data_IF_142417050826
#
_entry.id   IF_142417050826
#
_cell.length_a   1.000
_cell.length_b   1.000
_cell.length_c   1.000
_cell.angle_alpha   90.00
_cell.angle_beta   90.00
_cell.angle_gamma   90.00
#
_symmetry.space_group_name_H-M   'P 1'
#
loop_
_entity.id
_entity.type
_entity.pdbx_description
1 polymer ?
#
# COMPACT_ATOMS: atom_id res chain seq x y z
N UNK A 1 -55.03 5.42 -54.67
CA UNK A 1 -53.70 6.38 -54.07
C UNK A 1 -53.32 5.38 -53.02
N UNK A 2 -52.37 4.87 -52.71
CA UNK A 2 -51.69 4.26 -51.71
C UNK A 2 -50.42 4.80 -51.21
N UNK A 3 -50.62 4.88 -50.15
CA UNK A 3 -49.07 6.10 -49.25
C UNK A 3 -47.99 4.74 -48.67
N UNK A 4 -47.95 4.65 -49.30
CA UNK A 4 -45.96 3.89 -48.58
C UNK A 4 -45.70 4.63 -47.37
N UNK A 5 -45.65 4.17 -45.87
CA UNK A 5 -45.23 4.76 -44.92
C UNK A 5 -43.32 4.29 -44.79
N UNK A 6 -42.71 5.01 -45.00
CA UNK A 6 -41.48 4.78 -44.57
C UNK A 6 -41.15 4.90 -43.30
N UNK A 7 -40.89 3.26 -42.80
CA UNK A 7 -40.16 3.18 -41.29
C UNK A 7 -38.49 3.40 -41.80
N UNK A 8 -38.22 4.83 -40.62
CA UNK A 8 -37.07 4.88 -40.29
C UNK A 8 -36.54 3.73 -39.48
N UNK A 9 -35.43 3.07 -39.73
CA UNK A 9 -34.95 2.50 -39.15
C UNK A 9 -34.21 2.74 -37.96
N UNK A 10 -33.97 2.61 -37.26
CA UNK A 10 -33.52 3.30 -35.55
C UNK A 10 -32.36 2.23 -35.98
N UNK A 11 -30.88 3.18 -36.39
CA UNK A 11 -29.43 2.59 -36.08
C UNK A 11 -29.01 2.75 -34.75
N UNK A 12 -29.05 1.91 -33.80
CA UNK A 12 -28.84 2.37 -32.67
C UNK A 12 -27.13 2.46 -32.58
N UNK A 13 -27.10 3.37 -32.01
CA UNK A 13 -25.59 4.24 -31.82
C UNK A 13 -24.55 2.85 -31.25
N UNK A 14 -23.42 2.44 -31.59
CA UNK A 14 -22.63 2.14 -31.38
C UNK A 14 -22.23 2.02 -29.70
N UNK A 15 -22.79 1.02 -28.83
CA UNK A 15 -22.35 1.35 -27.29
C UNK A 15 -20.61 1.62 -27.62
N UNK A 16 -20.06 2.83 -27.08
CA UNK A 16 -19.06 2.69 -26.85
C UNK A 16 -18.46 1.33 -25.50
N UNK A 17 -17.84 0.21 -25.75
CA UNK A 17 -17.13 -0.44 -25.20
C UNK A 17 -16.32 0.51 -24.05
N UNK A 18 -17.12 0.29 -22.16
CA UNK A 18 -16.47 0.64 -21.58
C UNK A 18 -14.46 0.19 -22.04
N UNK A 19 -13.86 1.66 -22.01
CA UNK A 19 -12.02 1.12 -22.23
C UNK A 19 -11.77 1.00 -20.95
N UNK A 20 -11.06 -0.39 -21.11
CA UNK A 20 -10.67 -1.10 -19.36
C UNK A 20 -8.89 -0.27 -18.72
N UNK A 21 -9.40 0.30 -17.37
CA UNK A 21 -8.09 0.62 -16.54
C UNK A 21 -7.00 -0.28 -16.87
N UNK A 22 -5.76 0.04 -16.88
CA UNK A 22 -4.48 -0.56 -17.05
C UNK A 22 -4.97 -2.28 -15.54
N UNK A 23 -5.31 -1.87 -14.52
CA UNK A 23 -5.69 -2.57 -13.64
C UNK A 23 -6.74 -4.04 -14.47
N UNK A 24 -7.67 -3.27 -14.98
CA UNK A 24 -8.54 -4.20 -15.87
C UNK A 24 -8.38 -5.03 -17.18
N UNK A 25 -7.41 -4.36 -17.59
CA UNK A 25 -6.27 -5.09 -18.83
C UNK A 25 -5.35 -6.16 -17.91
N UNK A 26 -4.85 -5.77 -16.73
CA UNK A 26 -3.69 -6.49 -16.14
C UNK A 26 -5.09 -8.34 -15.44
N UNK A 27 -6.55 -7.75 -15.15
CA UNK A 27 -7.09 -8.37 -14.60
C UNK A 27 -7.84 -9.44 -15.79
N UNK A 28 -7.66 -9.12 -17.63
CA UNK A 28 -8.02 -9.68 -18.60
C UNK A 28 -6.81 -11.05 -18.73
N UNK A 29 -5.67 -10.43 -18.76
CA UNK A 29 -4.48 -11.06 -18.64
C UNK A 29 -4.08 -12.37 -18.02
N UNK A 30 -5.04 -12.57 -17.21
CA UNK A 30 -4.94 -13.61 -16.31
C UNK A 30 -5.98 -14.79 -16.20
N UNK A 31 -6.68 -14.45 -17.63
CA UNK A 31 -7.46 -15.67 -18.76
C UNK A 31 -6.62 -16.10 -20.06
N UNK A 32 -5.53 -15.48 -19.92
CA UNK A 32 -5.23 -16.47 -21.99
C UNK A 32 -3.80 -17.32 -21.56
N UNK A 33 -3.54 -17.73 -22.97
CA UNK A 33 -2.25 -18.88 -22.59
C UNK A 33 -0.81 -18.54 -23.03
N UNK A 34 0.07 -18.77 -22.72
CA UNK A 34 1.40 -18.61 -22.17
C UNK A 34 2.34 -18.06 -23.25
N UNK A 35 2.00 -17.68 -24.90
CA UNK A 35 2.64 -16.88 -25.73
C UNK A 35 2.74 -15.75 -25.78
N UNK A 36 1.22 -15.32 -25.84
CA UNK A 36 1.01 -13.48 -25.70
C UNK A 36 1.08 -13.14 -24.21
N UNK A 37 1.17 -13.65 -23.09
CA UNK A 37 1.91 -13.71 -21.95
C UNK A 37 3.19 -13.09 -21.54
N UNK A 38 4.22 -13.54 -22.39
CA UNK A 38 5.70 -12.83 -22.42
C UNK A 38 5.51 -11.19 -23.17
N UNK A 39 5.24 -11.06 -24.31
CA UNK A 39 5.28 -9.63 -24.64
C UNK A 39 4.39 -8.67 -23.61
N UNK A 40 3.49 -9.45 -23.61
CA UNK A 40 2.41 -8.14 -22.67
C UNK A 40 3.21 -8.17 -21.10
N UNK A 41 4.17 -9.12 -20.55
CA UNK A 41 4.70 -8.67 -19.32
C UNK A 41 5.94 -7.74 -19.94
N UNK A 42 6.75 -8.26 -21.05
CA UNK A 42 7.65 -7.09 -21.28
C UNK A 42 7.29 -5.65 -21.37
N UNK A 43 6.25 -5.47 -22.09
CA UNK A 43 5.24 -4.34 -22.27
C UNK A 43 5.32 -3.39 -21.04
N UNK A 44 4.53 -4.48 -19.95
CA UNK A 44 4.57 -3.67 -18.73
C UNK A 44 5.30 -3.50 -18.03
N UNK A 45 6.30 -4.41 -18.06
CA UNK A 45 7.72 -3.95 -17.09
C UNK A 45 8.45 -2.66 -17.89
N UNK A 46 8.49 -2.59 -19.20
CA UNK A 46 8.68 -1.19 -19.72
C UNK A 46 8.06 -0.37 -19.84
N UNK A 47 6.59 -0.05 -19.87
CA UNK A 47 5.96 1.03 -19.13
C UNK A 47 5.92 1.14 -17.79
N UNK A 48 6.14 0.69 -16.93
CA UNK A 48 6.38 0.81 -15.46
C UNK A 48 7.71 1.37 -15.45
N UNK A 49 8.48 0.76 -15.99
CA UNK A 49 9.89 0.86 -15.71
C UNK A 49 10.33 2.73 -16.15
N UNK A 50 9.25 3.07 -17.45
CA UNK A 50 8.93 4.74 -17.86
C UNK A 50 8.66 5.04 -16.85
N UNK A 51 7.50 4.65 -16.09
CA UNK A 51 6.69 5.84 -15.38
C UNK A 51 7.53 6.07 -14.24
N UNK A 52 8.58 5.06 -13.34
CA UNK A 52 9.33 4.85 -12.53
C UNK A 52 10.36 6.55 -12.54
N UNK A 53 11.02 6.36 -13.87
CA UNK A 53 12.33 7.04 -14.41
C UNK A 53 11.71 8.22 -14.72
N UNK A 54 10.33 8.90 -15.18
CA UNK A 54 9.53 10.27 -15.31
C UNK A 54 9.47 10.78 -13.79
N UNK A 55 8.94 10.13 -12.74
CA UNK A 55 8.96 10.67 -11.79
C UNK A 55 9.99 11.25 -10.48
N UNK A 56 10.90 9.74 -10.81
CA UNK A 56 12.41 10.37 -10.76
C UNK A 56 13.09 11.78 -11.06
N UNK A 57 12.58 12.44 -12.40
CA UNK A 57 12.93 13.04 -13.11
C UNK A 57 11.63 14.09 -12.09
N UNK A 58 11.01 14.33 -11.76
CA UNK A 58 10.01 14.83 -11.32
C UNK A 58 10.37 14.93 -9.87
N UNK A 59 11.21 14.49 -9.23
CA UNK A 59 11.49 13.82 -7.78
C UNK A 59 11.12 15.28 -6.67
N UNK A 60 11.72 16.14 -7.02
CA UNK A 60 11.77 17.62 -6.40
C UNK A 60 10.39 17.83 -5.92
N UNK A 61 9.44 18.13 -7.53
CA UNK A 61 8.56 18.47 -7.50
C UNK A 61 7.90 17.31 -6.38
N UNK A 62 7.76 16.11 -6.43
CA UNK A 62 7.08 15.11 -5.71
C UNK A 62 6.82 15.35 -4.12
N UNK A 63 8.41 15.35 -3.73
CA UNK A 63 8.43 15.82 -2.91
C UNK A 63 8.05 17.24 -2.27
N UNK A 64 8.31 18.46 -3.07
CA UNK A 64 7.23 19.34 -2.00
C UNK A 64 5.99 19.54 -2.33
N UNK A 65 5.60 18.40 -3.66
CA UNK A 65 4.26 18.68 -3.04
C UNK A 65 3.40 17.72 -1.86
N UNK A 66 4.28 16.65 -1.61
CA UNK A 66 3.96 15.65 -0.04
C UNK A 66 4.58 16.80 0.87
N UNK A 67 5.35 17.48 1.04
CA UNK A 67 5.50 18.15 1.98
C UNK A 67 4.64 19.11 2.78
N UNK A 68 4.05 19.66 1.67
CA UNK A 68 3.06 20.73 1.52
C UNK A 68 1.96 20.48 2.18
N UNK A 69 1.90 18.88 2.38
CA UNK A 69 0.08 18.57 3.21
C UNK A 69 0.86 17.73 3.98
N UNK A 70 2.05 17.94 4.59
CA UNK A 70 2.21 16.69 5.61
C UNK A 70 2.19 17.31 6.97
N UNK A 71 1.47 18.06 7.81
CA UNK A 71 1.44 18.86 9.07
C UNK A 71 0.91 18.56 9.82
N UNK A 72 0.41 17.08 9.74
CA UNK A 72 -0.17 16.46 10.71
C UNK A 72 0.85 15.96 11.89
N UNK A 73 0.81 16.39 12.88
CA UNK A 73 1.42 15.92 14.21
C UNK A 73 0.49 14.87 14.80
N UNK A 74 0.79 13.71 15.24
CA UNK A 74 -0.20 12.82 15.95
C UNK A 74 0.70 12.58 17.25
N UNK A 75 0.01 12.56 18.69
CA UNK A 75 0.47 11.79 19.81
C UNK A 75 -0.66 11.59 20.38
N UNK A 76 -0.67 10.00 20.38
CA UNK A 76 -2.09 9.17 20.61
C UNK A 76 -1.55 8.03 20.64
N UNK A 77 -2.17 6.65 21.32
CA UNK A 77 -2.33 5.42 21.14
C UNK A 77 -3.05 4.63 20.17
N UNK A 78 -2.32 3.61 19.62
CA UNK A 78 -2.32 3.05 18.65
C UNK A 78 -2.48 1.39 19.02
N UNK A 79 -3.08 0.39 18.07
CA UNK A 79 -3.50 -0.53 18.61
C UNK A 79 -2.61 -1.56 17.67
N UNK A 80 -1.51 -2.57 18.08
CA UNK A 80 -0.65 -3.82 16.83
C UNK A 80 -1.10 -4.96 17.44
N UNK A 81 -1.65 -6.03 16.64
CA UNK A 81 -1.87 -7.31 16.96
C UNK A 81 0.00 -8.41 16.33
N UNK A 82 0.88 -9.00 17.14
CA UNK A 82 1.41 -9.89 16.49
C UNK A 82 1.57 -11.29 17.44
N UNK A 83 2.20 -11.83 16.42
CA UNK A 83 1.77 -13.84 16.78
C UNK A 83 3.17 -13.37 18.07
N UNK A 84 3.01 -14.43 18.98
CA UNK A 84 3.99 -14.51 20.10
C UNK A 84 4.86 -15.17 19.58
N UNK A 85 5.00 -15.79 18.15
CA UNK A 85 6.77 -16.77 17.60
C UNK A 85 7.59 -15.28 17.67
N UNK A 86 6.90 -14.35 17.14
CA UNK A 86 7.99 -13.38 16.40
C UNK A 86 8.41 -12.29 17.98
N UNK A 87 7.75 -12.62 18.84
CA UNK A 87 7.77 -11.94 20.48
C UNK A 87 8.46 -10.55 20.38
N UNK A 88 8.71 -9.60 19.29
CA UNK A 88 9.21 -8.38 19.65
C UNK A 88 7.98 -7.39 18.92
N UNK A 89 7.65 -6.67 19.45
CA UNK A 89 6.41 -5.56 19.31
C UNK A 89 6.31 -4.09 18.40
N UNK A 90 7.64 -4.16 18.58
CA UNK A 90 8.61 -2.79 17.42
C UNK A 90 9.16 -3.37 16.35
N UNK A 91 9.29 -4.89 16.12
CA UNK A 91 10.30 -5.26 14.99
C UNK A 91 9.60 -4.51 13.37
N UNK A 92 9.98 -4.27 13.29
CA UNK A 92 9.62 -4.25 11.37
C UNK A 92 10.15 -5.17 10.49
N UNK A 93 10.60 -6.58 10.96
CA UNK A 93 11.59 -6.94 9.94
C UNK A 93 10.70 -7.98 9.34
N UNK A 94 9.39 -7.81 9.38
CA UNK A 94 8.23 -8.48 8.21
C UNK A 94 8.02 -7.72 7.25
N UNK A 95 7.22 -6.05 7.29
CA UNK A 95 7.58 -5.37 6.57
C UNK A 95 8.76 -5.39 5.35
N UNK A 96 9.65 -5.88 5.61
CA UNK A 96 10.96 -6.59 4.69
C UNK A 96 10.65 -7.64 3.91
N UNK A 97 9.55 -8.80 4.04
CA UNK A 97 9.57 -9.71 3.94
C UNK A 97 8.79 -9.78 2.41
N UNK A 98 9.09 -10.64 1.35
CA UNK A 98 8.64 -10.66 0.00
C UNK A 98 8.30 -9.33 -0.57
N UNK A 99 7.04 -9.36 -1.25
CA UNK A 99 6.89 -7.70 -1.42
C UNK A 99 6.70 -6.21 -0.84
N UNK A 100 6.59 -6.92 0.42
CA UNK A 100 6.80 -5.58 1.78
C UNK A 100 4.97 -5.38 2.07
N UNK A 101 5.19 -4.56 2.94
CA UNK A 101 3.46 -4.31 2.77
C UNK A 101 2.98 -2.90 1.84
N UNK A 102 1.71 -2.41 2.34
CA UNK A 102 1.04 -1.60 1.23
C UNK A 102 1.94 -0.03 1.24
N UNK A 103 2.63 0.52 1.68
CA UNK A 103 3.38 1.23 2.06
C UNK A 103 5.02 1.26 1.47
N UNK A 104 5.15 0.45 1.79
CA UNK A 104 6.84 -0.10 1.85
C UNK A 104 6.91 -1.35 0.88
N UNK A 105 8.40 -1.09 0.22
CA UNK A 105 8.77 -2.17 -0.51
C UNK A 105 9.68 -2.98 0.32
N UNK A 106 9.40 -4.51 0.42
CA UNK A 106 10.61 -5.53 0.90
C UNK A 106 11.88 -5.87 -0.07
N UNK A 107 12.26 -7.02 0.12
CA UNK A 107 13.13 -7.73 -0.42
C UNK A 107 12.79 -8.63 -1.17
N UNK A 108 11.58 -8.95 -1.60
CA UNK A 108 11.23 -9.95 -3.08
C UNK A 108 11.94 -9.04 -4.43
N UNK A 109 11.82 -7.34 -4.41
CA UNK A 109 12.28 -6.65 -6.03
C UNK A 109 13.84 -6.31 -5.92
N UNK A 110 14.13 -6.91 -6.59
CA UNK A 110 15.50 -6.30 -6.50
C UNK A 110 16.14 -5.49 -7.54
N UNK A 111 15.57 -4.42 -8.20
CA UNK A 111 15.81 -3.17 -8.81
C UNK A 111 15.28 -2.18 -7.98
N UNK A 112 14.74 -2.61 -6.68
CA UNK A 112 14.11 -0.99 -6.05
C UNK A 112 14.90 -1.29 -4.79
N UNK A 113 15.43 -0.08 -3.91
CA UNK A 113 15.74 -0.17 -2.26
C UNK A 113 14.50 -0.61 -1.29
N UNK A 114 14.54 -1.76 -0.40
CA UNK A 114 13.85 -1.87 0.34
C UNK A 114 13.74 -1.19 1.73
N UNK A 115 12.82 -0.81 1.96
CA UNK A 115 12.65 0.28 3.43
C UNK A 115 11.41 -0.42 4.41
N UNK A 116 11.92 0.13 5.16
CA UNK A 116 10.60 -0.48 6.60
C UNK A 116 9.80 0.19 6.72
N UNK A 117 8.89 -0.19 6.62
CA UNK A 117 7.46 0.33 7.77
C UNK A 117 6.97 -0.48 8.85
N UNK A 118 6.14 0.73 10.18
CA UNK A 118 5.68 -0.24 11.15
C UNK A 118 4.23 0.68 11.02
N UNK A 119 3.57 -1.12 10.94
CA UNK A 119 2.50 -0.62 10.96
C UNK A 119 1.26 -1.09 12.20
N UNK A 120 0.25 -0.12 12.14
CA UNK A 120 -0.23 0.18 13.54
C UNK A 120 -2.07 -0.04 13.12
N UNK A 121 -2.84 -0.08 13.75
CA UNK A 121 -4.59 0.49 13.97
C UNK A 121 -4.61 1.29 15.11
N UNK A 122 -5.77 2.44 14.48
CA UNK A 122 -6.49 2.89 15.47
C UNK A 122 -6.85 2.32 16.56
N UNK A 123 -6.97 1.15 16.67
CA UNK A 123 -7.85 0.22 17.66
C UNK A 123 -7.74 -1.74 17.68
N UNK A 124 -7.88 -2.23 18.60
CA UNK A 124 -7.95 -3.42 18.48
C UNK A 124 -9.03 -4.14 17.75
N UNK A 125 -10.13 -3.13 17.15
CA UNK A 125 -11.05 -4.26 16.06
C UNK A 125 -10.99 -4.31 14.81
N UNK A 126 -9.81 -2.97 14.60
CA UNK A 126 -9.37 -2.78 13.18
C UNK A 126 -8.22 -3.49 13.17
N UNK A 127 -7.24 -3.82 13.85
CA UNK A 127 -5.50 -4.63 13.69
C UNK A 127 -6.44 -5.82 13.95
N UNK A 128 -7.46 -6.38 14.48
CA UNK A 128 -8.01 -7.85 14.13
C UNK A 128 -8.28 -8.20 12.91
N UNK A 129 -8.88 -7.08 12.41
CA UNK A 129 -10.22 -6.86 11.06
C UNK A 129 -8.15 -6.73 10.37
N UNK A 130 -7.14 -6.46 10.05
CA UNK A 130 -6.12 -6.36 9.34
C UNK A 130 -5.55 -7.68 9.47
N UNK A 131 -5.62 -8.19 10.55
CA UNK A 131 -4.10 -9.26 10.86
C UNK A 131 -5.66 -10.69 10.51
N UNK A 132 -6.57 -10.98 10.60
CA UNK A 132 -7.52 -12.25 10.23
C UNK A 132 -8.51 -11.96 9.18
N UNK A 133 -8.50 -10.68 8.24
CA UNK A 133 -9.15 -10.19 7.54
C UNK A 133 -10.91 -10.40 8.01
N UNK A 134 -11.30 -10.73 9.22
CA UNK A 134 -12.37 -10.73 9.77
C UNK A 134 -12.22 -9.67 11.16
N UNK A 135 -13.94 -9.36 11.63
CA UNK A 135 -14.31 -8.77 12.38
C UNK A 135 -14.09 -9.64 13.44
N UNK A 136 -14.02 -9.49 14.89
CA UNK A 136 -13.76 -10.02 16.02
C UNK A 136 -15.86 -10.44 16.31
N UNK A 137 -15.47 -12.00 16.78
CA UNK A 137 -16.73 -12.72 16.55
C UNK A 137 -17.31 -12.94 15.60
N UNK A 138 -16.83 -12.45 14.68
CA UNK A 138 -16.98 -13.18 13.19
C UNK A 138 -17.00 -14.94 13.07
N UNK A 139 -18.22 -14.77 12.51
CA UNK A 139 -18.45 -16.80 12.65
C UNK A 139 -19.00 -17.35 10.87
N UNK A 140 -18.50 -18.60 10.80
CA UNK A 140 -18.89 -18.37 9.29
C UNK A 140 -19.69 -20.44 9.63
N UNK A 141 -20.66 -20.16 9.81
CA UNK A 141 -21.41 -21.43 10.59
C UNK A 141 -20.48 -21.65 12.24
N UNK A 142 -19.74 -22.56 12.64
CA UNK A 142 -19.48 -22.87 13.69
C UNK A 142 -17.68 -22.82 13.79
N UNK A 143 -17.09 -21.69 13.32
CA UNK A 143 -16.12 -21.53 12.69
C UNK A 143 -16.00 -20.21 12.99
N UNK A 144 -15.33 -19.45 13.99
CA UNK A 144 -14.71 -18.19 13.89
C UNK A 144 -13.54 -17.85 13.06
N UNK A 145 -13.26 -16.61 12.98
CA UNK A 145 -12.30 -15.51 12.49
C UNK A 145 -10.91 -16.77 13.12
N UNK A 146 -10.60 -16.92 14.15
CA UNK A 146 -9.29 -17.81 14.57
C UNK A 146 -9.14 -18.72 13.99
N UNK A 147 -10.31 -19.45 14.63
CA UNK A 147 -10.27 -20.81 13.62
C UNK A 147 -9.77 -20.69 12.29
N UNK A 148 -10.43 -19.92 11.13
CA UNK A 148 -10.63 -19.55 10.07
C UNK A 148 -8.75 -19.47 9.78
N UNK A 149 -8.30 -18.42 10.60
CA UNK A 149 -6.88 -18.73 10.24
C UNK A 149 -6.22 -19.56 11.20
N UNK A 150 -6.39 -20.66 11.51
CA UNK A 150 -5.93 -21.32 12.18
C UNK A 150 -4.99 -20.80 13.44
N UNK A 151 -5.36 -20.16 13.75
CA UNK A 151 -4.70 -19.38 15.60
C UNK A 151 -5.77 -19.50 16.47
N UNK A 152 -5.36 -19.57 17.77
CA UNK A 152 -5.51 -19.44 18.89
C UNK A 152 -5.78 -18.05 19.26
N UNK A 153 -6.45 -17.80 20.32
CA UNK A 153 -6.12 -16.60 21.52
C UNK A 153 -4.87 -16.63 21.51
N UNK A 154 -4.58 -17.54 22.39
CA UNK A 154 -2.81 -17.92 22.86
C UNK A 154 -1.81 -17.21 21.82
N UNK A 155 -1.71 -17.37 20.52
CA UNK A 155 -0.82 -17.25 19.17
C UNK A 155 -0.54 -15.98 19.03
N UNK A 156 -1.27 -15.28 19.93
CA UNK A 156 -1.12 -13.71 19.30
C UNK A 156 -1.03 -12.70 20.77
N UNK A 157 0.11 -11.51 20.50
CA UNK A 157 -0.38 -10.61 21.59
C UNK A 157 -1.43 -9.14 20.82
N UNK A 158 -1.90 -8.46 21.38
CA UNK A 158 -2.25 -7.05 21.75
C UNK A 158 -1.51 -6.38 22.51
N UNK A 159 -1.43 -5.65 21.45
CA UNK A 159 0.34 -4.56 22.03
C UNK A 159 -0.48 -2.79 22.32
N UNK A 160 -0.75 -2.32 23.00
CA UNK A 160 -1.25 -0.53 23.00
C UNK A 160 0.25 -0.37 22.89
N UNK A 161 0.20 0.97 21.60
CA UNK A 161 1.62 1.75 21.03
C UNK A 161 1.40 3.53 21.71
N UNK A 162 1.95 3.84 22.27
CA UNK A 162 1.88 5.51 22.23
C UNK A 162 3.10 5.76 21.23
N UNK A 163 2.20 6.76 20.04
CA UNK A 163 2.87 7.02 19.00
C UNK A 163 2.82 9.01 19.29
N UNK A 164 4.34 9.10 18.79
CA UNK A 164 4.28 10.77 18.82
C UNK A 164 5.12 11.11 17.48
N UNK A 165 4.29 11.17 16.81
CA UNK A 165 4.82 11.21 15.49
C UNK A 165 4.82 12.75 14.79
N UNK A 166 6.07 13.38 14.49
CA UNK A 166 5.91 14.59 14.22
C UNK A 166 5.09 14.99 12.26
N UNK A 167 5.42 14.47 11.37
CA UNK A 167 5.12 14.51 9.94
C UNK A 167 4.30 13.52 9.34
N UNK A 168 3.19 13.47 9.32
CA UNK A 168 2.43 12.62 8.99
C UNK A 168 1.10 13.30 7.95
N UNK A 169 0.88 12.40 7.15
CA UNK A 169 0.35 12.85 5.70
C UNK A 169 -0.78 11.83 5.68
N UNK A 170 -2.01 12.42 6.28
CA UNK A 170 -3.87 11.94 5.91
C UNK A 170 -4.24 11.88 5.19
N UNK A 171 -4.50 10.08 4.51
CA UNK A 171 -5.13 9.51 3.30
C UNK A 171 -6.66 9.46 3.63
N UNK A 172 -6.79 9.72 4.76
CA UNK A 172 -8.48 10.10 5.56
C UNK A 172 -8.94 10.90 4.94
N UNK A 173 -8.48 11.93 4.34
CA UNK A 173 -8.66 13.42 3.40
C UNK A 173 -7.51 12.99 1.92
N UNK A 174 -8.75 12.47 0.96
CA UNK A 174 -8.20 12.29 -0.19
C UNK A 174 -7.80 13.73 -0.43
N UNK A 175 -7.96 14.54 -0.65
CA UNK A 175 -7.48 15.79 -1.07
C UNK A 175 -6.27 16.29 -0.70
N UNK A 176 -5.29 15.54 0.34
CA UNK A 176 -4.05 15.24 0.46
C UNK A 176 -3.51 14.88 -0.66
N UNK A 177 -4.04 14.18 -1.43
CA UNK A 177 -3.33 13.27 -2.75
C UNK A 177 -3.40 15.02 -4.08
N UNK A 178 -3.94 15.95 -3.84
CA UNK A 178 -3.88 16.74 -4.78
C UNK A 178 -2.66 17.35 -5.63
N UNK A 179 -1.83 18.04 -4.85
CA UNK A 179 -0.48 18.58 -5.16
C UNK A 179 0.26 17.27 -5.80
N UNK A 180 0.41 16.17 -5.00
CA UNK A 180 1.16 14.92 -5.73
C UNK A 180 0.72 14.55 -6.88
N UNK A 181 -0.79 14.34 -7.34
CA UNK A 181 -1.29 13.92 -7.99
C UNK A 181 -1.55 14.61 -9.46
N UNK A 182 -1.15 16.26 -9.09
CA UNK A 182 -1.27 16.99 -10.27
C UNK A 182 0.45 17.17 -10.78
N UNK A 183 1.56 16.96 -10.04
CA UNK A 183 2.45 16.37 -10.65
C UNK A 183 2.64 15.01 -11.46
N UNK A 184 2.38 14.07 -10.85
CA UNK A 184 2.67 12.92 -11.50
C UNK A 184 1.18 13.31 -12.76
N UNK A 185 0.07 13.11 -12.98
CA UNK A 185 -0.94 13.48 -14.17
C UNK A 185 -0.31 14.01 -15.38
N UNK A 186 1.07 15.05 -15.27
CA UNK A 186 1.64 15.30 -16.55
C UNK A 186 2.42 14.30 -17.35
N UNK A 187 3.00 13.06 -16.61
CA UNK A 187 3.45 12.27 -17.08
C UNK A 187 2.65 11.43 -17.97
N UNK A 188 2.77 12.05 -19.55
CA UNK A 188 2.19 10.65 -20.48
C UNK A 188 3.34 10.00 -21.32
N UNK A 189 2.44 8.80 -21.31
CA UNK A 189 2.83 7.67 -22.62
C UNK A 189 3.39 8.44 -23.82
N UNK A 190 5.15 7.95 -24.21
CA UNK A 190 5.71 8.08 -25.33
C UNK A 190 4.27 7.66 -26.50
N UNK A 191 4.54 8.17 -27.99
CA UNK A 191 3.96 7.64 -29.15
C UNK A 191 4.04 5.79 -28.84
N UNK A 192 5.96 5.53 -29.14
CA UNK A 192 6.12 4.15 -29.37
C UNK A 192 4.95 3.82 -27.97
N UNK A 193 4.97 4.02 -26.63
CA UNK A 193 4.59 2.81 -25.76
C UNK A 193 2.71 2.43 -26.33
N UNK A 194 2.31 4.30 -26.99
CA UNK A 194 0.81 4.26 -27.37
C UNK A 194 1.33 3.00 -28.44
N UNK A 195 1.81 3.28 -29.42
CA UNK A 195 1.83 2.03 -30.71
C UNK A 195 1.74 0.26 -30.03
N UNK A 196 3.03 0.52 -29.11
CA UNK A 196 3.21 -0.92 -28.46
C UNK A 196 1.97 -1.32 -27.79
N UNK A 197 1.17 -0.65 -27.33
CA UNK A 197 -0.53 -0.69 -26.63
C UNK A 197 -1.03 -1.64 -27.32
N UNK A 198 -1.13 -0.31 -28.16
CA UNK A 198 -2.74 -0.70 -29.66
C UNK A 198 -2.27 -2.34 -30.03
N UNK A 199 -0.78 -2.36 -30.46
CA UNK A 199 -0.21 -3.43 -31.58
C UNK A 199 -0.68 -4.94 -30.30
N UNK A 200 -1.10 -4.87 -28.94
CA UNK A 200 -1.28 -6.01 -28.25
C UNK A 200 -2.91 -5.48 -27.61
N UNK A 201 -3.23 -4.88 -28.24
CA UNK A 201 -4.62 -4.75 -28.58
C UNK A 201 -5.43 -4.05 -27.20
N UNK A 202 -4.68 -2.92 -26.82
CA UNK A 202 -4.51 -2.09 -25.95
C UNK A 202 -5.13 -0.81 -26.45
N UNK A 203 -6.42 -0.55 -26.73
CA UNK A 203 -6.38 0.78 -27.08
C UNK A 203 -5.98 1.96 -26.40
N UNK A 204 -5.86 1.98 -24.85
CA UNK A 204 -5.13 3.30 -24.04
C UNK A 204 -4.60 3.00 -23.10
N UNK A 205 -3.53 3.50 -23.08
CA UNK A 205 -2.48 3.55 -21.92
C UNK A 205 -3.29 4.66 -20.78
N UNK A 206 -4.08 4.51 -20.01
CA UNK A 206 -4.51 5.21 -19.04
C UNK A 206 -3.53 5.81 -17.76
N UNK A 207 -3.14 6.90 -17.67
CA UNK A 207 -1.75 6.91 -16.52
C UNK A 207 -3.15 7.73 -15.40
N UNK A 208 -2.27 7.62 -14.52
CA UNK A 208 -3.43 8.50 -13.28
C UNK A 208 -3.44 9.86 -13.50
N UNK A 209 -5.12 10.12 -13.37
CA UNK A 209 -4.98 11.65 -13.85
C UNK A 209 -5.56 12.57 -13.09
N UNK A 210 -6.32 12.05 -11.77
CA UNK A 210 -7.51 12.65 -10.44
C UNK A 210 -6.72 12.15 -9.22
N UNK A 211 -7.15 12.79 -8.50
CA UNK A 211 -5.99 12.11 -7.25
C UNK A 211 -7.04 11.19 -6.49
N UNK A 212 -8.60 11.62 -6.96
CA UNK A 212 -9.62 10.40 -6.45
C UNK A 212 -9.02 9.13 -7.29
N UNK A 213 -8.81 8.69 -8.68
CA UNK A 213 -8.40 7.72 -9.25
C UNK A 213 -6.82 7.00 -8.40
N UNK A 214 -6.21 7.94 -7.91
CA UNK A 214 -5.00 7.14 -7.65
C UNK A 214 -5.05 7.26 -5.91
N UNK A 215 -6.21 7.82 -5.12
CA UNK A 215 -6.68 7.66 -4.12
C UNK A 215 -6.90 5.97 -4.16
N UNK A 216 -7.99 5.35 -4.72
CA UNK A 216 -7.87 4.01 -5.07
C UNK A 216 -7.03 2.92 -5.61
N UNK A 217 -6.21 3.69 -6.19
CA UNK A 217 -4.97 2.83 -6.75
C UNK A 217 -4.00 2.34 -5.20
N UNK A 218 -4.26 3.48 -4.25
CA UNK A 218 -3.37 3.61 -3.48
C UNK A 218 -4.28 2.36 -1.87
N UNK A 219 -5.58 2.75 -2.28
CA UNK A 219 -6.08 1.34 -0.76
C UNK A 219 -6.66 0.29 -1.74
N UNK A 220 -6.12 0.23 -3.23
CA UNK A 220 -6.17 -1.34 -3.72
C UNK A 220 -6.62 -2.71 -2.70
N UNK A 221 -6.92 -3.22 -2.38
CA UNK A 221 -7.16 -4.72 -1.46
C UNK A 221 -5.85 -5.60 -2.01
N UNK A 222 -5.76 -5.32 -3.34
CA UNK A 222 -4.94 -6.39 -4.52
C UNK A 222 -3.70 -5.50 -4.88
N UNK A 223 -2.87 -4.63 -3.82
CA UNK A 223 -1.83 -3.95 -4.07
C UNK A 223 -0.70 -5.34 -4.21
N UNK A 224 -0.57 -6.06 -4.05
CA UNK A 224 0.89 -7.23 -4.18
C UNK A 224 0.29 -8.30 -5.40
N UNK A 225 -0.44 -7.79 -6.13
CA UNK A 225 -0.69 -8.60 -7.50
C UNK A 225 0.27 -7.99 -8.24
N UNK A 226 0.99 -6.72 -8.46
CA UNK A 226 2.02 -6.07 -9.34
C UNK A 226 3.55 -7.08 -9.07
N UNK A 227 3.63 -7.13 -7.61
CA UNK A 227 4.90 -8.04 -7.47
C UNK A 227 4.88 -9.75 -7.95
N UNK A 228 3.80 -10.28 -8.24
CA UNK A 228 3.93 -11.52 -8.48
C UNK A 228 3.55 -11.95 -9.81
N UNK A 229 3.18 -10.89 -10.53
CA UNK A 229 2.90 -10.72 -12.09
C UNK A 229 4.13 -9.90 -12.70
N UNK A 230 4.17 -8.85 -12.25
CA UNK A 230 5.49 -8.01 -13.09
C UNK A 230 6.36 -7.76 -11.74
N UNK A 231 6.89 -8.21 -11.12
CA UNK A 231 8.21 -7.72 -10.23
C UNK A 231 8.20 -6.54 -10.15
N UNK A 232 7.22 -6.04 -9.90
CA UNK A 232 7.30 -4.47 -9.30
C UNK A 232 6.36 -4.07 -8.34
N UNK A 233 6.89 -3.15 -8.22
CA UNK A 233 6.29 -2.31 -6.57
C UNK A 233 4.65 -1.87 -7.34
N UNK A 234 3.99 -1.78 -6.45
CA UNK A 234 2.55 -0.84 -6.49
C UNK A 234 2.59 0.43 -6.90
N UNK A 235 1.29 0.87 -6.80
CA UNK A 235 1.38 2.71 -6.67
C UNK A 235 1.54 3.21 -5.75
N UNK A 236 0.70 1.94 -4.63
CA UNK A 236 1.17 2.89 -2.87
C UNK A 236 2.08 2.64 -1.95
N UNK A 237 3.03 1.79 -2.69
CA UNK A 237 4.51 1.44 -2.47
C UNK A 237 5.76 2.02 -2.91
N UNK A 238 5.27 2.49 -4.24
CA UNK A 238 5.70 3.93 -5.23
C UNK A 238 5.28 4.99 -4.29
N UNK A 239 4.12 5.10 -3.84
CA UNK A 239 3.24 6.62 -2.91
C UNK A 239 4.70 6.46 -1.64
N UNK A 240 4.59 5.41 -0.92
CA UNK A 240 5.38 5.12 0.10
C UNK A 240 7.03 5.49 0.17
N UNK A 241 7.32 4.95 -0.94
CA UNK A 241 9.03 5.58 -1.21
C UNK A 241 8.66 7.32 -1.44
N UNK A 242 8.15 7.92 -2.18
CA UNK A 242 8.27 9.45 -2.70
C UNK A 242 7.91 9.74 -1.10
N UNK A 243 6.65 9.64 -0.14
CA UNK A 243 6.72 10.08 1.61
C UNK A 243 8.37 9.79 2.17
N UNK A 244 8.52 8.86 1.87
CA UNK A 244 9.79 8.29 2.87
C UNK A 244 10.89 9.83 1.83
N UNK A 245 11.16 9.68 0.93
CA UNK A 245 11.80 11.09 0.44
C UNK A 245 11.30 12.47 0.62
N UNK A 246 10.53 12.69 1.20
CA UNK A 246 10.05 13.63 1.12
C UNK A 246 10.19 13.82 3.19
N UNK A 247 10.44 13.02 3.82
CA UNK A 247 10.94 13.21 5.59
C UNK A 247 9.63 12.45 5.57
N UNK A 248 8.70 12.26 5.53
CA UNK A 248 7.60 11.88 6.11
C UNK A 248 7.62 10.89 6.62
N UNK A 249 7.24 11.13 8.11
CA UNK A 249 7.37 10.02 8.96
C UNK A 249 5.85 8.60 9.50
N UNK A 250 4.58 9.32 8.90
CA UNK A 250 3.44 8.55 9.21
C UNK A 250 3.21 8.83 8.02
N UNK A 251 1.94 7.92 7.51
CA UNK A 251 0.91 7.86 6.46
C UNK A 251 -0.56 7.09 7.26
N UNK A 252 -1.38 8.01 7.56
CA UNK A 252 -2.61 7.72 8.07
C UNK A 252 -3.21 7.18 6.85
N UNK A 253 -4.14 6.44 6.80
CA UNK A 253 -5.36 5.70 5.58
C UNK A 253 -6.02 4.90 6.10
N UNK A 254 -7.50 4.99 5.89
CA UNK A 254 -8.54 4.30 6.01
C UNK A 254 -8.34 2.58 5.91
N UNK A 255 -8.66 1.96 7.19
CA UNK A 255 -8.45 0.16 6.57
C UNK A 255 -9.47 0.31 5.14
N UNK A 256 -8.86 -1.24 4.67
CA UNK A 256 -9.62 -1.80 3.92
C UNK A 256 -10.25 -2.59 4.43
N UNK A 257 -10.29 -3.15 5.19
CA UNK A 257 -10.75 -4.48 6.28
C UNK A 257 -11.51 -3.96 7.34
N UNK A 258 -11.51 -2.70 7.36
CA UNK A 258 -12.72 -1.99 8.71
C UNK A 258 -13.31 -0.75 8.26
N UNK A 259 -14.70 -0.73 8.42
CA UNK A 259 -14.82 0.70 7.23
C UNK A 259 -15.35 1.62 8.15
N UNK A 260 -14.77 1.27 9.25
CA UNK A 260 -14.87 2.98 10.45
C UNK A 260 -13.54 2.97 10.71
N UNK A 261 -12.42 1.74 11.20
CA UNK A 261 -11.07 2.09 11.81
C UNK A 261 -10.19 2.41 10.64
N UNK A 262 -8.80 3.10 10.99
CA UNK A 262 -7.85 3.42 10.18
C UNK A 262 -6.40 2.73 10.56
N UNK A 263 -5.77 2.92 9.84
CA UNK A 263 -4.31 2.40 10.07
C UNK A 263 -3.15 3.90 9.97
N UNK A 264 -1.91 3.36 10.26
CA UNK A 264 -0.56 4.20 10.62
C UNK A 264 -0.02 3.32 10.04
N UNK A 265 1.11 3.47 8.45
CA UNK A 265 2.13 3.11 8.35
C UNK A 265 3.49 4.27 8.43
N UNK A 266 4.31 3.97 9.56
CA UNK A 266 5.42 4.80 10.35
C UNK A 266 6.67 4.07 9.59
N UNK A 267 7.32 4.84 8.75
CA UNK A 267 8.39 5.21 7.56
C UNK A 267 9.32 5.35 8.53
N UNK A 268 10.02 3.94 9.35
CA UNK A 268 10.93 4.39 10.82
C UNK A 268 12.25 4.87 10.57
N UNK A 269 12.59 4.79 9.04
CA UNK A 269 14.03 5.66 8.23
C UNK A 269 13.89 7.11 9.18
N UNK A 270 12.60 7.67 8.65
CA UNK A 270 12.37 8.89 8.71
C UNK A 270 11.96 9.49 10.14
N UNK A 271 12.18 8.41 11.30
CA UNK A 271 12.67 8.95 12.32
C UNK A 271 13.91 9.47 13.18
N UNK A 272 15.12 8.92 12.05
CA UNK A 272 16.49 9.82 12.27
C UNK A 272 16.66 11.18 12.55
N UNK A 273 17.16 12.06 13.42
CA UNK A 273 17.34 13.42 13.54
C UNK A 273 16.13 14.28 13.37
N UNK A 274 14.68 13.32 14.31
CA UNK A 274 13.70 14.00 14.92
C UNK A 274 13.22 13.40 16.32
N UNK A 275 12.46 14.10 17.15
CA UNK A 275 11.58 13.58 18.43
C UNK A 275 10.52 12.95 18.28
N UNK A 276 10.23 12.13 17.44
CA UNK A 276 9.01 11.04 16.69
C UNK A 276 9.82 10.03 17.32
N UNK A 277 8.76 9.20 18.15
CA UNK A 277 8.88 8.07 18.91
C UNK A 277 7.58 7.13 19.09
N UNK A 278 7.84 6.07 19.23
CA UNK A 278 6.62 5.11 19.62
C UNK A 278 6.79 3.46 20.19
N UNK A 279 6.10 3.79 21.41
CA UNK A 279 6.37 3.26 22.91
C UNK A 279 5.57 2.03 22.92
N UNK A 280 5.93 1.02 23.57
CA UNK A 280 4.73 -0.04 24.50
C UNK A 280 4.39 0.72 25.16
N UNK A 281 3.42 0.96 25.48
CA UNK A 281 2.53 1.55 26.73
C UNK A 281 2.35 0.47 27.85
N UNK A 282 2.28 -0.65 28.30
CA UNK A 282 2.11 -2.19 28.58
C UNK A 282 3.46 -2.22 29.34
N UNK A 283 3.38 -2.08 30.88
CA UNK A 283 4.37 -2.48 31.84
C UNK A 283 4.59 -3.99 31.79
N UNK A 284 5.53 -4.34 30.67
CA UNK A 284 5.80 -6.17 30.70
C UNK A 284 6.76 -6.30 30.92
N UNK A 285 7.38 -7.42 31.45
CA UNK A 285 8.86 -8.53 31.58
C UNK A 285 8.58 -9.16 30.58
N UNK A 286 7.89 -9.80 29.25
CA UNK A 286 7.68 -10.12 28.35
C UNK A 286 8.99 -9.31 26.93
N UNK A 287 8.66 -8.17 26.79
CA UNK A 287 9.69 -7.65 26.39
C UNK A 287 11.10 -6.46 26.54
N UNK A 288 12.16 -6.95 26.40
CA UNK A 288 13.34 -6.40 26.87
C UNK A 288 13.38 -4.83 26.73
N UNK A 289 13.57 -4.20 27.74
CA UNK A 289 13.48 -2.74 28.09
C UNK A 289 14.31 -1.78 26.74
N UNK A 290 14.80 -2.27 26.51
CA UNK A 290 15.96 -1.86 24.66
C UNK A 290 15.32 -1.21 23.80
N UNK A 291 13.94 -2.87 23.88
CA UNK A 291 12.52 -3.36 22.96
C UNK A 291 11.36 -2.11 23.11
N UNK A 292 11.50 -1.58 24.32
CA UNK A 292 10.40 -0.92 24.26
C UNK A 292 9.63 0.47 23.70
N UNK A 293 10.79 0.74 23.06
CA UNK A 293 10.96 2.30 22.94
C UNK A 293 11.52 2.48 21.34
N UNK A 294 11.28 2.98 20.49
CA UNK A 294 11.84 3.30 18.96
C UNK A 294 11.76 4.43 18.67
N UNK A 295 13.25 5.10 18.50
CA UNK A 295 13.17 6.75 18.10
C UNK A 295 13.98 6.80 17.10
N UNK A 296 14.69 8.16 16.86
CA UNK A 296 15.46 8.42 15.72
C UNK A 296 17.14 7.87 16.29
N UNK A 297 17.44 7.12 17.32
CA UNK A 297 18.46 6.90 17.60
C UNK A 297 18.89 5.37 17.78
N UNK A 298 17.83 4.96 17.61
CA UNK A 298 17.79 2.94 17.60
C UNK A 298 16.40 2.53 16.66
N UNK A 299 16.30 2.90 15.63
CA UNK A 299 14.83 2.37 14.74
C UNK A 299 16.02 1.48 13.78
N UNK A 300 16.89 1.59 13.72
CA UNK A 300 17.89 0.75 12.82
C UNK A 300 18.13 -1.19 14.12
N UNK A 301 17.78 -0.92 14.83
CA UNK A 301 17.63 -2.44 15.84
C UNK A 301 16.39 -2.88 15.57
N UNK A 302 15.60 -2.30 14.75
CA UNK A 302 14.15 -3.29 14.99
C UNK A 302 14.04 -3.65 13.80
N UNK A 303 15.13 -3.41 12.62
CA UNK A 303 14.97 -4.13 11.73
C UNK A 303 15.66 -5.31 11.39
N UNK A 304 16.21 -5.82 12.28
CA UNK A 304 17.16 -6.87 12.57
C UNK A 304 16.26 -8.08 13.56
N UNK A 305 16.49 -9.19 12.77
CA UNK A 305 15.33 -10.62 13.38
C UNK A 305 16.54 -10.76 14.51
N UNK A 306 16.10 -10.69 16.08
CA UNK A 306 16.49 -11.57 16.84
C UNK A 306 15.91 -12.94 16.41
N UNK A 307 16.94 -14.04 17.27
CA UNK A 307 16.77 -15.65 17.11
C UNK A 307 15.68 -15.75 18.71
N UNK A 308 13.69 -16.11 17.92
CA UNK A 308 13.27 -16.46 19.77
C UNK A 308 13.42 -16.96 20.63
N UNK A 309 14.57 -17.85 20.66
CA UNK A 309 15.27 -17.87 22.13
C UNK A 309 15.89 -17.08 23.43
N UNK A 310 16.10 -15.98 22.88
CA UNK A 310 16.56 -14.79 23.38
C UNK A 310 15.32 -14.43 24.54
N UNK A 311 13.79 -14.32 23.62
CA UNK A 311 12.55 -13.66 24.50
C UNK A 311 12.23 -14.08 25.40
N UNK A 312 12.31 -15.64 25.87
CA UNK A 312 11.49 -16.60 26.74
C UNK A 312 12.36 -16.76 27.40
N UNK A 313 13.24 -16.80 28.38
CA UNK A 313 13.84 -16.55 29.28
C UNK A 313 14.36 -15.10 30.34
#
# INVERSE_FOLDING_TARGET
MSRKKHSSQFIPRPQHKKIPSIDELLNQYFESEDGENKKLQDFFKAYYGFLQKSREEKLEEIVDALSAVADTAITASYTRIVQLKYGDPLSVVGSLAGPGGRFNIGNGMGHTKPFACLYVANDFHTAFCECYHYPPGYMRGNVDALKMALQKPSDFMTVQLGLNIEKCIDLRNKDNLRGFTQVISDIKPTDEFKLWAKDLGYFSLRTIQTHGELYRTLLDPDFVKNYYSLDMPSNSQWFGYYCLMAGIQGIIFPSVRDKQGYNIAVLVDNLKDTESSIKIEADTPVVPDDRKVMNGDNFEFFKIKIPTKKILN
#
